data_IF_397832952451
#
_entry.id   IF_397832952451
#
_cell.length_a   1.000
_cell.length_b   1.000
_cell.length_c   1.000
_cell.angle_alpha   90.00
_cell.angle_beta   90.00
_cell.angle_gamma   90.00
#
_symmetry.space_group_name_H-M   'P 1'
#
loop_
_entity.id
_entity.type
_entity.pdbx_description
1 polymer ?
#
# COMPACT_ATOMS: atom_id res chain seq x y z
N UNK A 1 -8.67 3.05 -4.41
CA UNK A 1 -10.16 3.71 -5.34
C UNK A 1 -9.92 5.03 -4.31
N UNK A 2 -10.52 4.86 -3.23
CA UNK A 2 -10.36 6.25 -2.26
C UNK A 2 -9.50 6.98 -2.04
N UNK A 3 -8.07 5.92 -1.64
CA UNK A 3 -6.98 6.95 -1.33
C UNK A 3 -6.87 7.63 -3.14
N UNK A 4 -6.36 6.70 -4.28
CA UNK A 4 -6.31 7.18 -5.30
C UNK A 4 -7.26 8.87 -5.84
N UNK A 5 -8.63 8.51 -5.53
CA UNK A 5 -9.39 9.48 -5.40
C UNK A 5 -8.88 10.90 -4.70
N UNK A 6 -8.43 10.65 -3.10
CA UNK A 6 -8.01 11.64 -2.89
C UNK A 6 -6.44 12.16 -3.09
N UNK A 7 -5.80 11.17 -4.01
CA UNK A 7 -4.49 12.36 -4.19
C UNK A 7 -5.03 12.73 -5.68
N UNK A 8 -5.89 12.74 -6.09
CA UNK A 8 -6.15 12.89 -7.81
C UNK A 8 -6.05 12.70 -9.06
N UNK A 9 -5.71 11.27 -8.88
CA UNK A 9 -5.08 10.45 -9.23
C UNK A 9 -6.02 9.28 -9.96
N UNK A 10 -7.36 9.41 -9.61
CA UNK A 10 -8.52 9.01 -10.20
C UNK A 10 -8.65 8.89 -11.39
N UNK A 11 -8.72 10.23 -11.36
CA UNK A 11 -9.07 10.90 -13.21
C UNK A 11 -7.70 11.07 -13.79
N UNK A 12 -6.68 10.99 -13.61
CA UNK A 12 -5.32 10.83 -14.60
C UNK A 12 -4.89 10.04 -15.18
N UNK A 13 -5.60 8.69 -15.18
CA UNK A 13 -5.22 8.06 -15.80
C UNK A 13 -5.70 6.50 -15.48
N UNK A 14 -5.48 4.96 -16.03
CA UNK A 14 -5.66 4.00 -15.88
C UNK A 14 -5.96 3.95 -14.58
N UNK A 15 -6.44 3.58 -13.53
CA UNK A 15 -6.58 3.40 -12.15
C UNK A 15 -6.38 1.39 -11.41
N UNK A 16 -6.52 0.90 -12.62
CA UNK A 16 -6.69 -0.58 -12.55
C UNK A 16 -5.17 -1.22 -11.84
N UNK A 17 -4.00 -0.75 -13.36
CA UNK A 17 -2.72 -0.86 -12.36
C UNK A 17 -2.48 -0.54 -11.27
N UNK A 18 -2.59 0.97 -10.99
CA UNK A 18 -2.63 0.90 -9.38
C UNK A 18 -2.74 0.06 -8.44
N UNK A 19 -4.07 -0.26 -8.63
CA UNK A 19 -4.92 -1.15 -8.01
C UNK A 19 -4.21 -2.57 -7.70
N UNK A 20 -3.41 -2.86 -8.63
CA UNK A 20 -2.88 -4.41 -9.05
C UNK A 20 -1.75 -4.47 -8.62
N UNK A 21 -0.77 -3.07 -9.04
CA UNK A 21 0.60 -2.61 -8.08
C UNK A 21 0.72 -2.83 -6.67
N UNK A 22 -1.23 -2.17 -5.87
CA UNK A 22 -1.12 -2.42 -4.42
C UNK A 22 -1.51 -3.76 -3.86
N UNK A 23 -2.11 -4.52 -4.78
CA UNK A 23 -2.37 -6.06 -4.36
C UNK A 23 -1.46 -6.73 -4.48
N UNK A 24 -0.44 -6.46 -5.59
CA UNK A 24 1.03 -7.16 -5.68
C UNK A 24 1.75 -6.67 -4.08
N UNK A 25 1.66 -5.42 -3.68
CA UNK A 25 2.42 -5.06 -2.57
C UNK A 25 1.82 -5.77 -1.31
N UNK A 26 0.55 -5.75 -0.69
CA UNK A 26 -0.08 -6.39 0.05
C UNK A 26 0.37 -7.79 -0.07
N UNK A 27 0.70 -8.79 -0.86
CA UNK A 27 1.02 -9.97 -0.89
C UNK A 27 2.42 -9.94 -0.38
N UNK A 28 3.52 -9.03 -1.01
CA UNK A 28 4.93 -9.10 -0.96
C UNK A 28 5.25 -8.41 0.84
N UNK A 29 4.59 -7.74 1.39
CA UNK A 29 3.94 -7.41 2.80
C UNK A 29 4.03 -8.77 3.63
N UNK A 30 3.92 -9.54 3.62
CA UNK A 30 2.93 -10.87 3.71
C UNK A 30 4.52 -11.63 4.36
N UNK A 31 5.32 -11.42 2.92
CA UNK A 31 6.51 -12.52 2.88
C UNK A 31 7.08 -12.06 4.35
N UNK A 32 8.31 -12.82 5.11
CA UNK A 32 8.94 -12.11 6.04
C UNK A 32 10.27 -11.54 5.52
N UNK A 33 10.37 -11.50 4.36
CA UNK A 33 11.62 -10.78 3.79
C UNK A 33 12.25 -9.27 4.25
N UNK A 34 11.24 -9.19 5.03
CA UNK A 34 11.70 -7.21 5.87
C UNK A 34 10.78 -7.05 6.95
N UNK A 35 11.22 -6.35 7.77
CA UNK A 35 10.69 -6.24 9.37
C UNK A 35 9.03 -5.24 8.93
N UNK A 36 8.43 -6.05 9.09
CA UNK A 36 6.86 -5.78 9.32
C UNK A 36 6.38 -5.32 7.62
N UNK A 37 7.05 -5.89 6.41
CA UNK A 37 7.12 -5.37 5.51
C UNK A 37 7.19 -4.35 4.75
N UNK A 38 8.22 -3.17 5.59
CA UNK A 38 8.15 -2.41 5.47
C UNK A 38 9.49 -2.29 4.37
N UNK A 39 9.44 -1.76 3.01
CA UNK A 39 10.98 -1.86 2.30
C UNK A 39 10.10 -2.94 1.26
N UNK A 40 9.79 -3.55 1.70
CA UNK A 40 9.79 -4.62 0.32
C UNK A 40 8.03 -4.24 -1.02
N UNK A 41 7.29 -3.55 0.23
CA UNK A 41 6.07 -2.83 -0.15
C UNK A 41 6.50 -1.61 -1.06
N UNK A 42 7.73 -0.83 -0.56
CA UNK A 42 8.13 0.25 -1.57
C UNK A 42 8.70 -0.03 -2.61
N UNK A 43 9.85 -1.02 -2.54
CA UNK A 43 10.61 -1.75 -4.30
C UNK A 43 9.12 -2.39 -5.05
N UNK A 44 7.83 -2.91 -4.45
CA UNK A 44 7.05 -3.65 -5.07
C UNK A 44 6.40 -2.52 -5.85
N UNK A 45 5.79 -1.16 -4.80
CA UNK A 45 5.50 0.06 -5.72
C UNK A 45 6.28 0.55 -6.87
N UNK A 46 7.41 0.59 -6.62
CA UNK A 46 8.65 1.35 -7.58
C UNK A 46 8.62 0.54 -8.84
N UNK A 47 8.74 -0.64 -8.57
CA UNK A 47 9.41 -1.59 -9.47
C UNK A 47 7.60 -1.80 -10.50
N UNK A 48 6.51 -2.12 -9.66
CA UNK A 48 5.17 -1.83 -10.69
C UNK A 48 4.80 -1.01 -11.22
N UNK A 49 5.03 0.60 -10.51
CA UNK A 49 4.70 1.70 -11.36
C UNK A 49 5.98 1.76 -12.87
N UNK A 50 7.40 1.69 -12.66
CA UNK A 50 8.20 0.89 -13.56
C UNK A 50 7.39 0.41 -14.34
N UNK A 51 7.04 -1.20 -14.38
CA UNK A 51 6.14 -1.94 -15.08
C UNK A 51 5.26 -1.62 -15.70
N UNK A 52 4.59 -0.95 -15.16
CA UNK A 52 3.01 -0.12 -15.92
C UNK A 52 3.10 0.99 -16.46
N UNK A 53 3.98 1.95 -15.96
CA UNK A 53 4.30 3.36 -17.04
C UNK A 53 3.84 4.33 -15.90
N UNK A 54 3.29 3.79 -14.45
CA UNK A 54 2.65 4.87 -13.86
C UNK A 54 3.58 5.99 -12.75
N UNK A 55 2.92 6.86 -11.93
CA UNK A 55 3.52 7.94 -11.21
C UNK A 55 3.96 6.94 -10.42
N UNK A 56 5.25 7.05 -9.79
CA UNK A 56 5.68 5.98 -8.82
C UNK A 56 5.46 6.86 -7.65
N UNK A 57 5.48 8.40 -7.17
CA UNK A 57 5.09 9.29 -6.62
C UNK A 57 3.50 8.84 -5.64
N UNK A 58 2.76 8.80 -7.08
CA UNK A 58 1.37 8.80 -6.52
C UNK A 58 1.22 7.02 -5.89
N UNK A 59 1.77 6.20 -6.40
CA UNK A 59 2.23 4.82 -6.77
C UNK A 59 2.05 4.33 -4.74
N UNK A 60 3.70 5.16 -4.65
CA UNK A 60 4.12 4.96 -3.32
C UNK A 60 3.29 5.38 -2.04
N UNK A 61 2.71 6.99 -2.30
CA UNK A 61 2.15 7.37 -1.48
C UNK A 61 1.01 6.97 -1.16
N UNK A 62 0.14 5.79 -2.19
CA UNK A 62 -1.08 4.78 -1.76
C UNK A 62 -0.72 4.08 -0.77
N UNK A 63 0.32 3.61 -1.09
CA UNK A 63 0.70 2.21 -0.25
C UNK A 63 0.92 3.07 1.74
N UNK A 64 1.94 3.78 1.47
CA UNK A 64 2.04 4.62 2.71
C UNK A 64 1.39 4.99 3.31
N UNK A 65 0.26 5.61 2.80
CA UNK A 65 -1.21 5.92 3.33
C UNK A 65 -2.22 4.93 4.36
N UNK A 66 -2.04 3.79 3.08
CA UNK A 66 -2.66 2.64 3.56
C UNK A 66 -2.51 1.61 4.51
N UNK A 67 -1.11 1.80 4.76
CA UNK A 67 -0.11 1.21 5.78
C UNK A 67 -0.60 2.18 7.15
N UNK A 68 -0.37 3.42 7.35
CA UNK A 68 -0.45 4.29 8.12
C UNK A 68 -1.96 3.86 9.02
N UNK A 69 -2.81 4.38 7.54
CA UNK A 69 -4.49 3.82 8.31
C UNK A 69 -4.61 2.48 9.37
N UNK A 70 -3.50 1.23 8.45
CA UNK A 70 -3.43 -0.15 9.00
C UNK A 70 -2.84 -0.14 10.42
N UNK A 71 -2.16 0.29 10.50
CA UNK A 71 -1.41 0.67 12.07
C UNK A 71 -2.19 1.54 13.14
N UNK A 72 -2.63 2.21 12.66
CA UNK A 72 -3.57 3.27 13.52
C UNK A 72 -4.62 2.32 13.52
N UNK A 73 -5.54 1.17 12.54
CA UNK A 73 -6.53 0.63 13.21
C UNK A 73 -6.50 -0.60 13.61
N UNK A 74 -4.45 -1.22 13.97
CA UNK A 74 -4.23 -2.34 14.51
C UNK A 74 -3.95 -1.78 15.89
N UNK A 75 -3.38 -0.76 16.04
CA UNK A 75 -3.63 -0.12 17.29
C UNK A 75 -4.40 -0.50 18.65
N UNK A 76 -5.80 -0.08 17.74
CA UNK A 76 -7.19 -0.20 18.98
C UNK A 76 -7.42 -1.72 18.93
N UNK A 77 -6.44 -2.99 18.58
CA UNK A 77 -6.54 -4.45 18.30
C UNK A 77 -5.66 -4.29 19.80
N UNK A 78 -4.29 -3.67 20.21
CA UNK A 78 -3.50 -3.79 21.27
C UNK A 78 -4.13 -3.30 22.40
N UNK A 79 -5.29 -2.88 22.57
CA UNK A 79 -5.86 -2.54 24.02
C UNK A 79 -7.40 -3.42 24.12
N UNK A 80 -7.30 -4.71 22.97
CA UNK A 80 -8.18 -5.42 23.06
C UNK A 80 -7.48 -6.48 24.26
N UNK A 81 -7.65 -6.90 25.45
CA UNK A 81 -6.78 -8.07 25.76
C UNK A 81 -7.76 -9.47 25.75
N UNK A 82 -7.45 -9.81 24.87
CA UNK A 82 -7.66 -11.29 24.71
C UNK A 82 -7.25 -12.17 26.05
N UNK A 83 -8.10 -12.41 26.79
CA UNK A 83 -8.46 -13.06 27.90
C UNK A 83 -8.20 -14.55 27.19
N UNK A 84 -7.25 -15.95 28.02
CA UNK A 84 -6.73 -16.90 27.26
C UNK A 84 -8.28 -17.78 27.89
#
# INVERSE_FOLDING_TARGET
WALLAALGAADAGPVLPYLLVFLASSVAAVLPLTVGGLGARELTFLYGAKLFGLDPAVAVSVSVLFYVITAAVSLGGAFVRVEK
#
